data_IF_031161706824
#
_entry.id   IF_031161706824
#
_cell.length_a   1.000
_cell.length_b   1.000
_cell.length_c   1.000
_cell.angle_alpha   90.00
_cell.angle_beta   90.00
_cell.angle_gamma   90.00
#
_symmetry.space_group_name_H-M   'P 1'
#
loop_
_entity.id
_entity.type
_entity.pdbx_description
1 polymer ?
#
# COMPACT_ATOMS: atom_id res chain seq x y z
N UNK A 1 46.56 51.83 29.50
CA UNK A 1 45.31 51.52 29.80
C UNK A 1 44.69 51.05 28.63
N UNK A 2 44.89 49.41 28.76
CA UNK A 2 44.52 48.33 27.89
C UNK A 2 43.17 48.05 27.55
N UNK A 3 42.16 48.33 26.35
CA UNK A 3 40.94 48.28 25.72
C UNK A 3 41.09 47.02 25.41
N UNK A 4 39.89 46.56 26.26
CA UNK A 4 39.06 44.69 26.30
C UNK A 4 38.05 44.98 25.20
N UNK A 5 38.13 44.69 23.97
CA UNK A 5 37.11 44.22 23.25
C UNK A 5 36.38 42.71 23.69
N UNK A 6 35.22 42.99 23.67
CA UNK A 6 34.55 41.37 24.51
C UNK A 6 34.00 41.24 23.24
N UNK A 7 34.06 40.46 22.33
CA UNK A 7 33.05 39.40 21.44
C UNK A 7 32.11 38.44 22.09
N UNK A 8 31.06 38.98 22.16
CA UNK A 8 29.89 38.43 22.10
C UNK A 8 29.70 37.55 20.79
N UNK A 9 29.58 36.01 20.99
CA UNK A 9 29.58 35.03 19.71
C UNK A 9 28.31 34.64 20.35
N UNK A 10 27.09 34.99 19.65
CA UNK A 10 26.01 34.30 19.38
C UNK A 10 25.76 32.85 18.64
N UNK A 11 25.22 31.70 19.74
CA UNK A 11 25.19 30.54 19.14
C UNK A 11 23.63 30.53 18.87
N UNK A 12 23.41 30.45 17.42
CA UNK A 12 21.92 29.88 17.01
C UNK A 12 21.79 28.90 17.04
N UNK A 13 20.76 28.18 17.96
CA UNK A 13 20.70 27.14 17.95
C UNK A 13 19.77 26.64 16.96
N UNK A 14 20.18 26.28 15.67
CA UNK A 14 18.62 25.72 15.09
C UNK A 14 18.18 24.22 15.23
N UNK A 15 16.85 24.84 15.75
CA UNK A 15 15.96 23.19 16.20
C UNK A 15 15.48 22.66 14.33
N UNK A 16 16.15 21.97 14.50
CA UNK A 16 15.83 21.17 13.46
C UNK A 16 14.66 19.87 13.40
N UNK A 17 13.82 20.27 13.40
CA UNK A 17 12.35 19.31 13.19
C UNK A 17 12.75 18.42 12.51
N UNK A 18 12.66 16.72 12.87
CA UNK A 18 12.26 15.73 12.14
C UNK A 18 11.31 15.61 11.56
N UNK A 19 11.41 15.71 10.14
CA UNK A 19 10.10 15.44 9.41
C UNK A 19 9.96 14.16 9.35
N UNK A 20 8.60 13.57 10.04
CA UNK A 20 7.83 12.49 10.08
C UNK A 20 7.70 12.10 8.36
N UNK A 21 8.70 11.36 7.50
CA UNK A 21 8.37 11.03 6.39
C UNK A 21 7.76 9.69 6.76
N UNK A 22 6.28 9.33 6.60
CA UNK A 22 5.86 8.00 6.55
C UNK A 22 5.98 7.21 5.09
N UNK A 23 6.79 6.08 5.45
CA UNK A 23 7.93 5.74 4.52
C UNK A 23 6.66 4.45 4.00
N UNK A 24 7.19 3.71 3.33
CA UNK A 24 6.28 2.70 2.86
C UNK A 24 6.85 1.55 3.43
N UNK A 25 6.01 0.28 3.97
CA UNK A 25 5.95 -0.47 5.21
C UNK A 25 6.38 -1.66 3.64
N UNK A 26 7.73 -2.60 4.18
CA UNK A 26 8.02 -4.19 3.44
C UNK A 26 7.32 -4.90 3.98
N UNK A 27 5.75 -4.84 4.70
CA UNK A 27 5.03 -6.40 5.16
C UNK A 27 3.73 -5.78 4.80
N UNK A 28 2.73 -7.08 4.47
CA UNK A 28 1.26 -6.77 4.56
C UNK A 28 0.63 -6.36 5.94
N UNK A 29 -0.58 -5.84 6.08
CA UNK A 29 -1.16 -5.77 7.37
C UNK A 29 -1.75 -7.26 7.88
N UNK A 30 -1.62 -7.48 9.03
CA UNK A 30 -2.05 -8.62 9.61
C UNK A 30 -2.98 -8.89 10.65
N UNK A 31 -3.82 -7.58 11.09
CA UNK A 31 -4.83 -7.65 11.18
C UNK A 31 -6.25 -6.84 10.78
N UNK A 32 -7.33 -7.44 10.97
CA UNK A 32 -8.39 -6.21 9.97
C UNK A 32 -8.63 -5.24 10.95
N UNK A 33 -8.67 -4.08 9.70
CA UNK A 33 -8.20 -3.04 10.32
C UNK A 33 -7.00 -2.08 10.53
N UNK A 34 -5.87 -2.76 10.18
CA UNK A 34 -4.74 -2.74 9.75
C UNK A 34 -4.48 -2.06 8.84
N UNK A 35 -3.57 -1.20 8.33
CA UNK A 35 -3.29 -0.46 7.34
C UNK A 35 -1.83 0.06 7.00
N UNK A 36 -1.25 -0.21 5.96
CA UNK A 36 0.13 0.51 5.84
C UNK A 36 0.21 0.92 4.49
N UNK A 37 1.46 1.76 4.21
CA UNK A 37 1.38 2.24 2.98
C UNK A 37 2.77 1.73 2.18
N UNK A 38 1.87 1.76 0.59
CA UNK A 38 2.75 0.78 -0.01
C UNK A 38 2.98 1.30 -1.86
N UNK A 39 3.38 0.85 -2.54
CA UNK A 39 2.98 0.87 -4.10
C UNK A 39 2.58 0.14 -4.86
N UNK A 40 1.59 0.55 -5.65
CA UNK A 40 1.68 -0.31 -6.85
C UNK A 40 2.69 -0.32 -7.38
N UNK A 41 3.13 -1.91 -7.45
CA UNK A 41 4.37 -2.48 -8.39
C UNK A 41 4.28 -3.19 -10.25
N UNK A 42 2.36 -3.32 -10.01
CA UNK A 42 2.32 -4.02 -11.59
C UNK A 42 0.95 -3.64 -11.50
N UNK A 43 0.22 -3.96 -12.51
CA UNK A 43 -1.38 -3.33 -13.18
C UNK A 43 -1.76 -4.41 -14.24
N UNK A 44 -2.18 -5.13 -14.54
CA UNK A 44 -2.55 -6.42 -15.74
C UNK A 44 -4.03 -6.37 -15.30
N UNK A 45 -4.42 -7.23 -16.45
CA UNK A 45 -5.99 -8.24 -16.86
C UNK A 45 -5.64 -9.18 -15.53
N UNK A 46 -6.95 -10.09 -15.20
CA UNK A 46 -6.82 -10.82 -14.02
C UNK A 46 -6.14 -12.24 -15.16
N UNK A 47 -6.39 -12.25 -15.85
CA UNK A 47 -5.36 -13.70 -17.20
C UNK A 47 -4.60 -12.77 -18.17
N UNK A 48 -3.52 -13.53 -17.93
CA UNK A 48 -2.18 -12.85 -18.60
C UNK A 48 -3.27 -12.73 -20.04
N UNK A 49 -2.55 -11.96 -20.79
CA UNK A 49 -3.03 -11.13 -22.52
C UNK A 49 -4.80 -11.58 -22.87
N UNK A 50 -4.80 -11.27 -21.62
CA UNK A 50 -7.30 -11.42 -21.93
C UNK A 50 -7.38 -10.31 -21.32
N UNK A 51 -7.16 -8.89 -22.04
CA UNK A 51 -7.82 -7.55 -21.66
C UNK A 51 -8.79 -7.65 -20.93
N UNK A 52 -9.95 -8.65 -21.26
CA UNK A 52 -11.62 -7.89 -20.36
C UNK A 52 -11.59 -9.28 -19.53
N UNK A 53 -10.37 -10.00 -18.88
CA UNK A 53 -10.86 -11.08 -17.85
C UNK A 53 -10.59 -10.45 -16.95
N UNK A 54 -11.00 -9.23 -16.40
CA UNK A 54 -11.14 -8.51 -15.36
C UNK A 54 -9.75 -7.63 -14.90
N UNK A 55 -9.08 -7.59 -13.83
CA UNK A 55 -8.06 -6.92 -13.78
C UNK A 55 -7.18 -7.59 -12.31
N UNK A 56 -5.99 -7.26 -12.34
CA UNK A 56 -5.08 -7.58 -11.28
C UNK A 56 -4.15 -6.29 -11.17
N UNK A 57 -3.70 -6.78 -9.91
CA UNK A 57 -2.77 -5.57 -9.26
C UNK A 57 -1.67 -6.02 -8.08
N UNK A 58 -0.26 -5.88 -8.45
CA UNK A 58 0.66 -5.96 -7.42
C UNK A 58 1.33 -5.32 -6.57
N UNK A 59 1.67 -5.15 -5.46
CA UNK A 59 2.07 -4.16 -4.87
C UNK A 59 3.60 -4.47 -4.26
N UNK A 60 4.30 -3.08 -3.97
CA UNK A 60 6.01 -3.54 -3.69
C UNK A 60 6.25 -4.16 -2.42
N UNK A 61 4.89 -4.20 -1.62
CA UNK A 61 5.19 -5.16 0.19
C UNK A 61 5.04 -6.12 -0.20
N UNK A 62 4.66 -7.01 -1.54
CA UNK A 62 4.19 -8.50 -1.64
C UNK A 62 2.61 -8.62 -1.99
N UNK A 63 1.91 -7.37 -1.66
CA UNK A 63 0.27 -7.85 -1.50
C UNK A 63 -0.07 -7.95 -2.95
N UNK A 64 -1.21 -8.33 -3.76
CA UNK A 64 -1.61 -8.76 -4.76
C UNK A 64 -3.43 -9.14 -4.42
N UNK A 65 -3.67 -7.95 -6.00
CA UNK A 65 -5.14 -8.21 -5.72
C UNK A 65 -5.89 -8.89 -7.26
N UNK A 66 -7.11 -9.05 -7.29
CA UNK A 66 -7.37 -9.71 -8.51
C UNK A 66 -9.22 -9.74 -8.42
N UNK A 67 -9.93 -9.00 -9.94
CA UNK A 67 -10.92 -9.18 -9.87
C UNK A 67 -11.41 -9.70 -11.51
N UNK A 68 -12.59 -10.48 -11.34
CA UNK A 68 -12.99 -10.69 -12.57
C UNK A 68 -13.64 -8.98 -13.27
N UNK A 69 -13.62 -8.59 -12.57
CA UNK A 69 -14.50 -7.47 -13.31
C UNK A 69 -13.63 -6.31 -13.65
N UNK A 70 -14.02 -5.62 -14.55
CA UNK A 70 -13.20 -4.15 -14.80
C UNK A 70 -13.35 -3.15 -13.64
N UNK A 71 -12.26 -3.08 -12.70
CA UNK A 71 -11.94 -1.86 -11.56
C UNK A 71 -11.47 -0.53 -12.31
N UNK A 72 -12.87 0.70 -12.43
CA UNK A 72 -11.88 2.03 -13.05
C UNK A 72 -11.14 2.17 -12.25
N UNK A 73 -11.20 2.37 -11.19
CA UNK A 73 -10.08 3.48 -10.04
C UNK A 73 -8.88 2.54 -9.99
N UNK A 74 -8.57 1.42 -10.62
CA UNK A 74 -7.50 0.51 -11.33
C UNK A 74 -6.90 1.21 -12.25
N UNK A 75 -7.83 1.16 -13.53
CA UNK A 75 -7.61 1.59 -14.88
C UNK A 75 -7.38 3.40 -15.12
N UNK A 76 -7.54 3.91 -13.96
CA UNK A 76 -6.82 5.52 -13.48
C UNK A 76 -5.72 5.49 -12.74
N UNK A 77 -5.38 3.91 -12.05
CA UNK A 77 -4.36 4.33 -11.46
C UNK A 77 -3.07 4.15 -12.51
N UNK A 78 -1.36 4.10 -11.73
CA UNK A 78 -0.14 3.73 -12.50
C UNK A 78 0.92 2.50 -11.64
N UNK A 79 1.29 1.98 -12.24
CA UNK A 79 2.71 1.74 -11.52
C UNK A 79 3.17 2.51 -10.87
N UNK A 80 3.72 2.76 -9.44
CA UNK A 80 4.35 3.62 -8.61
C UNK A 80 3.68 4.43 -7.72
N UNK A 81 2.51 4.58 -8.02
CA UNK A 81 0.88 4.88 -6.97
C UNK A 81 1.17 4.73 -5.62
N UNK A 82 1.66 5.53 -4.95
CA UNK A 82 0.95 5.41 -3.16
C UNK A 82 -0.32 5.22 -2.92
N UNK A 83 -0.51 4.15 -2.76
CA UNK A 83 -1.84 3.13 -1.66
C UNK A 83 -1.47 2.67 -0.61
N UNK A 84 -2.55 2.86 0.05
CA UNK A 84 -3.03 2.79 1.53
C UNK A 84 -3.91 1.56 1.41
N UNK A 85 -2.85 0.76 1.72
CA UNK A 85 -3.67 -0.84 1.74
C UNK A 85 -4.08 -1.60 3.17
N UNK A 86 -5.52 -1.56 3.52
CA UNK A 86 -5.58 -2.27 4.62
C UNK A 86 -6.21 -3.77 4.58
N UNK A 87 -5.67 -4.55 5.40
CA UNK A 87 -6.79 -5.79 5.37
C UNK A 87 -7.99 -5.42 6.34
N UNK A 88 -9.26 -6.23 5.42
CA UNK A 88 -10.33 -5.93 5.63
C UNK A 88 -11.33 -7.17 5.84
N UNK A 89 -10.72 -8.32 5.36
CA UNK A 89 -11.26 -9.16 5.45
C UNK A 89 -10.34 -10.79 5.51
N UNK A 90 -10.38 -11.49 6.59
CA UNK A 90 -9.59 -12.40 7.01
C UNK A 90 -10.93 -13.94 6.56
N UNK A 91 -10.60 -14.54 5.56
CA UNK A 91 -11.78 -16.03 5.33
C UNK A 91 -11.60 -16.68 6.32
N UNK A 92 -12.82 -17.31 7.12
CA UNK A 92 -12.71 -18.49 7.77
C UNK A 92 -13.04 -20.06 7.40
N UNK A 93 -12.50 -20.92 8.09
CA UNK A 93 -12.97 -22.30 7.72
C UNK A 93 -12.19 -22.65 6.96
N UNK A 94 -10.83 -22.09 6.62
CA UNK A 94 -9.87 -22.33 6.15
C UNK A 94 -9.62 -24.18 6.21
N UNK A 95 -8.72 -24.69 5.23
CA UNK A 95 -8.12 -25.57 5.32
C UNK A 95 -6.50 -25.64 5.90
N UNK A 96 -5.92 -26.28 6.41
CA UNK A 96 -4.79 -26.03 6.97
C UNK A 96 -3.98 -25.26 5.68
N UNK A 97 -3.68 -24.60 6.38
CA UNK A 97 -2.22 -23.62 5.36
C UNK A 97 -2.64 -23.59 4.01
N UNK A 98 -3.88 -22.72 3.85
CA UNK A 98 -4.82 -22.73 2.58
C UNK A 98 -5.44 -20.94 3.31
N UNK A 99 -4.09 -20.31 2.88
CA UNK A 99 -4.31 -18.79 3.39
C UNK A 99 -4.78 -17.65 2.69
N UNK A 100 -5.69 -18.14 1.65
CA UNK A 100 -6.18 -17.40 0.41
C UNK A 100 -7.49 -16.82 0.52
N UNK A 101 -7.39 -15.98 -0.05
CA UNK A 101 -8.99 -15.09 0.43
C UNK A 101 -9.33 -14.02 0.86
N UNK A 102 -8.03 -13.38 1.60
CA UNK A 102 -8.34 -12.49 2.30
C UNK A 102 -8.62 -11.00 1.22
N UNK A 103 -9.01 -10.40 1.66
CA UNK A 103 -9.69 -8.68 0.99
C UNK A 103 -9.08 -7.46 1.89
N UNK A 104 -8.45 -7.02 0.58
CA UNK A 104 -7.69 -5.96 0.98
C UNK A 104 -8.05 -5.02 0.74
N UNK A 105 -8.58 -3.55 1.00
CA UNK A 105 -8.96 -2.32 0.74
C UNK A 105 -7.87 -1.53 0.44
N UNK A 106 -7.72 -0.77 -0.72
CA UNK A 106 -6.70 0.08 -1.31
C UNK A 106 -7.39 1.16 -1.97
N UNK A 107 -6.68 2.51 -1.05
CA UNK A 107 -6.82 3.77 -1.35
C UNK A 107 -5.53 4.24 -2.14
N UNK A 108 -5.86 4.66 -3.56
CA UNK A 108 -4.59 5.44 -4.31
C UNK A 108 -4.73 6.55 -3.94
N UNK A 109 -3.32 7.30 -3.18
CA UNK A 109 -3.33 8.81 -2.94
C UNK A 109 -3.03 9.63 -3.64
N UNK A 110 -2.63 9.45 -5.29
CA UNK A 110 -3.14 10.52 -6.42
C UNK A 110 -3.91 10.88 -6.85
N UNK A 111 -5.13 9.37 -7.04
CA UNK A 111 -6.73 9.24 -7.71
C UNK A 111 -7.34 9.68 -6.74
N UNK A 112 -7.50 9.39 -5.63
CA UNK A 112 -8.19 9.28 -4.29
C UNK A 112 -8.97 7.79 -4.66
N UNK A 113 -8.63 7.36 -5.09
CA UNK A 113 -10.07 5.91 -6.14
C UNK A 113 -9.42 5.11 -4.58
N UNK A 114 -10.66 4.03 -5.09
CA UNK A 114 -10.51 2.89 -3.62
C UNK A 114 -11.07 1.51 -4.57
N UNK A 115 -10.64 0.54 -3.87
CA UNK A 115 -11.21 -0.71 -4.36
C UNK A 115 -10.75 -1.92 -3.07
N UNK A 116 -11.53 -2.79 -3.38
CA UNK A 116 -11.57 -4.05 -2.25
C UNK A 116 -11.64 -4.85 -3.23
N UNK A 117 -10.14 -5.74 -3.07
CA UNK A 117 -9.96 -6.92 -3.92
C UNK A 117 -9.54 -8.27 -3.07
N UNK A 118 -10.00 -9.28 -2.88
CA UNK A 118 -9.35 -10.44 -2.79
C UNK A 118 -7.95 -10.75 -3.13
N UNK A 119 -6.82 -11.91 -2.13
CA UNK A 119 -5.58 -11.51 -2.66
C UNK A 119 -5.29 -13.00 -3.24
N UNK A 120 -6.44 -13.62 -4.21
CA UNK A 120 -6.79 -14.57 -4.64
C UNK A 120 -8.20 -15.11 -5.70
N UNK A 121 -8.20 -15.51 -6.90
CA UNK A 121 -9.21 -15.96 -7.57
C UNK A 121 -9.90 -16.58 -7.01
N UNK A 122 -10.41 -17.26 -5.77
CA UNK A 122 -10.82 -18.47 -5.65
C UNK A 122 -10.47 -18.15 -3.80
N UNK A 123 -11.41 -18.99 -3.08
CA UNK A 123 -11.43 -18.69 -1.74
C UNK A 123 -10.58 -19.59 -1.34
N UNK A 124 -10.25 -19.82 0.09
CA UNK A 124 -9.87 -20.90 0.27
C UNK A 124 -10.75 -22.24 0.22
N UNK A 125 -10.09 -23.00 0.49
CA UNK A 125 -11.09 -24.81 0.34
C UNK A 125 -11.76 -24.93 -0.81
N UNK A 126 -11.36 -24.56 -2.24
CA UNK A 126 -11.87 -24.52 -3.54
C UNK A 126 -11.69 -23.63 -4.60
N UNK A 127 -12.05 -24.18 -5.56
CA UNK A 127 -12.08 -23.45 -6.91
C UNK A 127 -13.42 -23.24 -7.57
#
# INVERSE_FOLDING_TARGET
>A
MVSRVSYLVALGALLAAPSLAFGDDDHLPKRVGECVMTRISELGSRLQGVSDSGNSVSYENGGYGVSYSTVKELQRSRVGDRVKLCLVSIPEDCPPGDDRGKEYKATNLRTKGTWTLPDASHMCGGA
#
